data_IF_077368032838
#
_entry.id   IF_077368032838
#
_cell.length_a   1.000
_cell.length_b   1.000
_cell.length_c   1.000
_cell.angle_alpha   90.00
_cell.angle_beta   90.00
_cell.angle_gamma   90.00
#
_symmetry.space_group_name_H-M   'P 1'
#
loop_
_entity.id
_entity.type
_entity.pdbx_description
1 polymer ?
#
# COMPACT_ATOMS: atom_id res chain seq x y z
N UNK A 1 17.18 -9.99 4.12
CA UNK A 1 18.81 -9.30 3.73
C UNK A 1 19.43 -9.87 2.36
N UNK A 2 19.14 -10.81 2.34
CA UNK A 2 19.57 -12.35 0.89
C UNK A 2 19.16 -11.62 -0.62
N UNK A 3 17.99 -11.34 -0.44
CA UNK A 3 17.65 -10.31 -1.80
C UNK A 3 17.64 -9.12 -2.32
N UNK A 4 17.74 -8.04 -0.95
CA UNK A 4 18.18 -6.69 -1.14
C UNK A 4 19.44 -6.47 -2.17
N UNK A 5 20.34 -7.55 -1.45
CA UNK A 5 21.77 -7.40 -2.91
C UNK A 5 21.89 -7.79 -4.24
N UNK A 6 20.62 -8.57 -4.60
CA UNK A 6 20.27 -9.02 -5.82
C UNK A 6 18.86 -8.11 -6.62
N UNK A 7 18.35 -7.54 -6.14
CA UNK A 7 17.09 -6.45 -6.04
C UNK A 7 16.97 -5.04 -4.89
N UNK A 8 16.84 -4.26 -5.47
CA UNK A 8 16.90 -2.85 -4.43
C UNK A 8 15.40 -3.16 -4.48
N UNK A 9 14.96 -3.89 -3.15
CA UNK A 9 13.74 -3.93 -1.98
C UNK A 9 13.77 -2.64 -1.14
N UNK A 10 14.84 -2.39 -0.48
CA UNK A 10 14.82 -0.71 0.27
C UNK A 10 15.88 -0.16 0.11
N UNK A 11 15.64 0.70 0.53
CA UNK A 11 17.16 1.79 0.73
C UNK A 11 17.98 0.77 1.61
N UNK A 12 19.68 0.99 1.34
CA UNK A 12 21.01 -0.04 2.04
C UNK A 12 20.61 1.03 3.28
N UNK A 13 20.58 2.80 3.53
CA UNK A 13 20.46 2.94 4.70
C UNK A 13 19.45 2.63 5.93
N UNK A 14 17.91 1.71 5.29
CA UNK A 14 17.29 1.36 5.86
C UNK A 14 17.66 0.12 6.39
N UNK A 15 18.08 -0.72 5.85
CA UNK A 15 18.41 -2.49 6.08
C UNK A 15 19.02 -2.83 7.69
N UNK A 16 19.57 -1.83 8.30
CA UNK A 16 19.87 -1.91 9.83
C UNK A 16 18.51 -1.77 10.93
N UNK A 17 17.02 -1.29 10.40
CA UNK A 17 16.02 -0.92 11.36
C UNK A 17 15.04 -1.50 10.31
N UNK A 18 15.38 -2.44 9.37
CA UNK A 18 13.87 -2.94 8.89
C UNK A 18 12.90 -3.81 9.09
N UNK A 19 13.03 -4.08 10.59
CA UNK A 19 11.78 -4.29 11.56
C UNK A 19 10.82 -3.35 11.56
N UNK A 20 11.11 -2.40 12.03
CA UNK A 20 10.88 -0.73 12.50
C UNK A 20 10.12 -0.11 11.50
N UNK A 21 11.34 0.30 10.41
CA UNK A 21 10.88 1.55 8.98
C UNK A 21 10.17 0.89 8.05
N UNK A 22 9.88 -0.49 7.73
CA UNK A 22 9.31 -1.38 7.18
C UNK A 22 8.35 -2.42 7.43
N UNK A 23 8.36 -3.27 8.72
CA UNK A 23 7.46 -4.57 8.74
C UNK A 23 6.79 -3.60 9.73
N UNK A 24 7.47 -3.04 10.77
CA UNK A 24 6.10 -2.68 11.97
C UNK A 24 5.02 -1.63 11.25
N UNK A 25 6.11 -0.47 10.25
CA UNK A 25 5.64 0.72 10.04
C UNK A 25 4.36 0.28 8.28
N UNK A 26 4.36 -0.95 8.05
CA UNK A 26 3.56 -1.78 7.39
C UNK A 26 2.53 -2.63 8.08
N UNK A 27 2.51 -2.96 8.62
CA UNK A 27 1.29 -3.58 10.14
C UNK A 27 0.46 -3.46 10.80
N UNK A 28 0.88 -2.07 10.96
CA UNK A 28 0.15 -1.14 11.43
C UNK A 28 -1.27 -0.32 10.83
N UNK A 29 -1.20 -0.24 9.43
CA UNK A 29 -2.27 -0.18 8.56
C UNK A 29 -3.52 -1.36 8.61
N UNK A 30 -3.10 -2.07 8.98
CA UNK A 30 -4.24 -3.48 9.36
C UNK A 30 -5.16 -2.97 10.65
N UNK A 31 -4.44 -2.13 11.42
CA UNK A 31 -5.64 -1.72 12.60
C UNK A 31 -6.39 -0.01 12.11
N UNK A 32 -6.82 0.05 11.03
CA UNK A 32 -7.04 1.25 10.39
C UNK A 32 -8.26 0.69 9.48
N UNK A 33 -8.17 -0.38 9.30
CA UNK A 33 -9.22 -0.80 8.49
C UNK A 33 -10.64 -1.43 8.53
N UNK A 34 -11.47 -1.57 8.70
CA UNK A 34 -13.11 -2.32 8.96
C UNK A 34 -12.66 -4.07 8.38
N UNK A 35 -13.00 -5.00 9.39
CA UNK A 35 -13.54 -5.94 8.82
C UNK A 35 -14.50 -5.78 7.04
N UNK A 36 -13.30 -7.04 5.86
CA UNK A 36 -14.06 -6.96 4.81
C UNK A 36 -14.24 -7.97 4.27
N UNK A 37 -14.82 -8.47 3.41
CA UNK A 37 -14.32 -9.70 2.63
C UNK A 37 -14.14 -9.17 0.87
N UNK A 38 -14.03 -8.01 0.88
CA UNK A 38 -13.38 -6.98 -0.11
C UNK A 38 -12.04 -7.51 -0.52
N UNK A 39 -11.38 -7.10 -1.85
CA UNK A 39 -9.95 -7.08 -2.57
C UNK A 39 -9.68 -5.94 -1.50
N UNK A 40 -8.08 -6.11 -1.45
CA UNK A 40 -7.22 -5.15 -0.77
C UNK A 40 -6.02 -4.89 -1.70
N UNK A 41 -6.17 -3.90 -2.45
CA UNK A 41 -5.10 -3.88 -3.40
C UNK A 41 -4.15 -2.92 -3.44
N UNK A 42 -2.80 -3.52 -3.26
CA UNK A 42 -1.37 -2.79 -2.87
C UNK A 42 -0.83 -2.03 -4.38
N UNK A 43 -0.82 -1.13 -4.48
CA UNK A 43 -0.23 -0.42 -5.78
C UNK A 43 1.42 -0.02 -5.79
N UNK A 44 1.90 -0.30 -6.64
CA UNK A 44 4.04 -0.24 -6.64
C UNK A 44 4.12 -0.98 -5.29
N UNK A 45 3.62 -2.57 -4.99
CA UNK A 45 4.00 -2.91 -4.10
C UNK A 45 5.72 -3.28 -3.32
N UNK A 46 6.72 -3.23 -4.51
CA UNK A 46 8.25 -3.57 -4.15
C UNK A 46 8.54 -4.48 -3.89
N UNK A 47 8.86 -4.48 -2.24
CA UNK A 47 9.27 -5.37 -1.86
C UNK A 47 8.25 -6.35 -1.27
N UNK A 48 6.84 -5.94 -0.79
CA UNK A 48 5.79 -6.15 -0.44
C UNK A 48 5.17 -5.52 0.62
N UNK A 49 5.15 -3.97 0.66
CA UNK A 49 5.57 -2.80 1.79
C UNK A 49 3.83 -1.87 1.20
N UNK A 50 3.19 -2.18 1.76
CA UNK A 50 2.84 -2.33 3.06
C UNK A 50 2.33 -4.03 2.75
N UNK A 51 1.65 -4.04 1.14
CA UNK A 51 0.55 -5.37 0.96
C UNK A 51 0.76 -6.43 1.72
N UNK A 52 2.02 -7.31 1.28
CA UNK A 52 2.79 -8.51 1.97
C UNK A 52 2.60 -8.80 3.29
N UNK A 53 3.29 -7.34 3.96
CA UNK A 53 3.04 -7.31 5.36
C UNK A 53 1.40 -7.21 5.75
N UNK A 54 0.90 -6.72 5.58
CA UNK A 54 -0.65 -6.58 5.66
C UNK A 54 -1.69 -7.69 5.45
N UNK A 55 -0.98 -8.64 4.18
CA UNK A 55 -1.41 -9.41 4.19
C UNK A 55 -1.09 -11.18 5.00
N UNK A 56 0.12 -11.14 5.14
CA UNK A 56 0.15 -12.01 6.76
C UNK A 56 -0.30 -11.29 7.97
N UNK A 57 -0.49 -10.21 8.24
CA UNK A 57 -0.83 -9.78 9.71
C UNK A 57 -2.79 -10.10 9.29
N UNK A 58 -3.24 -9.87 8.61
CA UNK A 58 -4.42 -9.81 7.62
C UNK A 58 -5.31 -11.62 7.90
N UNK A 59 -3.97 -12.25 7.82
CA UNK A 59 -4.24 -13.94 7.80
C UNK A 59 -5.15 -14.57 9.02
N UNK A 60 -5.26 -13.72 9.56
CA UNK A 60 -5.15 -14.00 11.53
C UNK A 60 -6.32 -13.31 11.82
N UNK A 61 -6.09 -11.77 11.61
CA UNK A 61 -6.97 -10.62 12.01
C UNK A 61 -8.37 -10.08 10.97
N UNK A 62 -8.33 -10.35 9.78
CA UNK A 62 -8.79 -10.39 8.63
C UNK A 62 -9.02 -11.06 7.67
N UNK A 63 -9.82 -12.93 7.71
CA UNK A 63 -9.60 -13.84 7.07
C UNK A 63 -10.55 -13.29 5.71
N UNK A 64 -11.10 -13.10 5.46
CA UNK A 64 -12.03 -12.92 4.28
C UNK A 64 -11.39 -11.80 3.38
N UNK A 65 -10.23 -11.23 3.70
CA UNK A 65 -9.99 -10.16 2.96
C UNK A 65 -8.60 -10.81 2.10
N UNK A 66 -9.03 -10.68 0.67
CA UNK A 66 -8.41 -10.57 -0.71
C UNK A 66 -7.24 -10.00 -0.73
N UNK A 67 -6.44 -10.72 -1.01
CA UNK A 67 -4.88 -8.89 -1.66
C UNK A 67 -4.27 -9.74 -2.98
N UNK A 68 -4.24 -8.38 -3.63
CA UNK A 68 -3.45 -8.46 -4.62
C UNK A 68 -2.59 -7.35 -4.13
N UNK A 69 -1.33 -7.76 -5.42
CA UNK A 69 -0.01 -6.80 -4.99
C UNK A 69 0.53 -6.39 -6.59
N UNK A 70 0.26 -5.40 -7.22
CA UNK A 70 0.67 -4.55 -8.45
C UNK A 70 2.21 -4.49 -8.26
N UNK A 71 3.06 -5.13 -9.04
CA UNK A 71 3.90 -4.27 -9.62
C UNK A 71 4.96 -4.09 -10.87
N UNK A 72 5.66 -3.55 -11.62
CA UNK A 72 5.96 -3.83 -12.56
C UNK A 72 7.20 -4.36 -13.31
N UNK A 73 8.18 -4.32 -12.24
CA UNK A 73 9.18 -4.97 -12.35
C UNK A 73 9.40 -6.18 -11.65
N UNK A 74 9.90 -7.16 -13.07
CA UNK A 74 9.41 -9.04 -12.83
C UNK A 74 10.21 -9.24 -11.63
N UNK A 75 11.72 -8.92 -11.61
CA UNK A 75 12.07 -9.33 -10.41
C UNK A 75 11.75 -9.21 -8.96
N UNK A 76 11.18 -8.25 -8.51
CA UNK A 76 10.05 -8.03 -7.65
C UNK A 76 9.21 -8.93 -7.39
N UNK A 77 8.22 -8.67 -8.71
CA UNK A 77 7.58 -10.08 -9.01
C UNK A 77 7.74 -11.37 -8.05
N UNK A 78 9.06 -11.64 -9.03
CA UNK A 78 9.57 -12.97 -8.21
C UNK A 78 9.74 -13.34 -6.58
N UNK A 79 10.34 -12.30 -6.27
CA UNK A 79 10.46 -12.02 -4.93
C UNK A 79 9.24 -11.84 -4.17
N UNK A 80 8.56 -11.41 -4.55
CA UNK A 80 6.82 -11.68 -3.80
C UNK A 80 6.26 -12.64 -4.10
N UNK A 81 6.68 -13.30 -5.50
CA UNK A 81 5.84 -14.61 -5.03
C UNK A 81 6.51 -15.85 -4.84
N UNK A 82 7.77 -15.51 -4.30
CA UNK A 82 8.82 -16.43 -3.43
C UNK A 82 8.19 -16.36 -1.67
N UNK A 83 7.74 -15.00 -1.59
CA UNK A 83 7.68 -14.64 -0.14
C UNK A 83 6.19 -15.34 0.12
N UNK A 84 5.21 -15.06 -0.95
CA UNK A 84 3.83 -15.57 -0.82
C UNK A 84 4.05 -17.36 -0.81
N UNK A 85 4.48 -17.83 -1.58
CA UNK A 85 4.50 -19.47 -1.15
C UNK A 85 5.38 -19.46 0.39
N UNK A 86 6.28 -19.27 0.42
CA UNK A 86 6.54 -19.27 1.75
C UNK A 86 6.12 -19.16 3.08
N UNK A 87 5.36 -18.07 2.87
CA UNK A 87 4.42 -18.04 4.12
C UNK A 87 3.02 -18.61 3.96
N UNK A 88 2.69 -19.05 2.79
CA UNK A 88 1.91 -19.59 2.61
C UNK A 88 0.26 -19.01 2.51
N UNK A 89 0.78 -17.79 1.83
CA UNK A 89 -0.34 -16.52 1.43
C UNK A 89 -1.24 -16.99 0.39
N UNK A 90 -2.76 -16.54 0.27
CA UNK A 90 -3.30 -16.66 -0.80
C UNK A 90 -3.44 -15.13 -1.60
N UNK A 91 -2.38 -14.69 -1.96
CA UNK A 91 -2.66 -13.08 -2.94
C UNK A 91 -2.52 -13.29 -4.05
N UNK A 92 -2.94 -12.16 -5.30
CA UNK A 92 -2.62 -11.97 -6.69
C UNK A 92 -1.52 -11.64 -6.74
N UNK A 93 -0.51 -12.09 -7.92
CA UNK A 93 0.09 -10.87 -8.23
C UNK A 93 0.18 -10.73 -9.78
N UNK A 94 0.39 -9.16 -9.29
CA UNK A 94 -0.37 -8.31 -11.02
C UNK A 94 1.10 -7.95 -11.65
N UNK A 95 2.09 -8.54 -12.41
CA UNK A 95 3.20 -8.23 -13.06
C UNK A 95 2.97 -7.07 -13.97
N UNK A 96 2.74 -6.11 -13.87
CA UNK A 96 2.28 -4.89 -14.75
C UNK A 96 1.90 -3.79 -14.35
N UNK A 97 2.23 -2.29 -14.68
CA UNK A 97 1.73 -1.01 -14.25
C UNK A 97 0.30 -1.09 -14.06
N UNK A 98 -0.14 -0.62 -13.36
CA UNK A 98 -1.20 -0.12 -12.64
C UNK A 98 -2.45 -0.16 -13.90
N UNK A 99 -1.82 1.29 -14.68
CA UNK A 99 -2.59 1.74 -15.55
C UNK A 99 -2.93 0.80 -16.47
N UNK A 100 -1.96 -0.23 -16.54
CA UNK A 100 -2.26 -0.92 -17.51
C UNK A 100 -3.77 -1.99 -16.97
N UNK A 101 -3.94 -2.26 -15.86
CA UNK A 101 -5.05 -3.29 -15.88
C UNK A 101 -6.33 -2.91 -15.77
N UNK A 102 -7.06 -3.64 -16.02
CA UNK A 102 -8.60 -3.12 -15.82
C UNK A 102 -9.17 -2.97 -14.02
N UNK A 103 -10.25 -2.92 -14.13
CA UNK A 103 -10.78 -1.99 -12.40
C UNK A 103 -10.99 -3.50 -11.88
N UNK A 104 -9.73 -3.04 -10.73
CA UNK A 104 -9.89 -4.56 -9.28
C UNK A 104 -11.25 -4.16 -8.32
N UNK A 105 -11.94 -3.11 -8.25
CA UNK A 105 -12.80 -3.13 -7.96
C UNK A 105 -12.59 -3.45 -6.17
N UNK A 106 -11.38 -2.80 -5.92
CA UNK A 106 -10.78 -3.03 -4.36
C UNK A 106 -11.76 -2.03 -3.04
N UNK A 107 -11.60 -2.49 -2.29
CA UNK A 107 -12.32 -2.15 -0.98
C UNK A 107 -11.46 -1.70 -0.47
N UNK A 108 -10.33 -1.87 -0.24
CA UNK A 108 -9.26 -1.06 0.50
C UNK A 108 -8.10 -0.90 -0.83
N UNK A 109 -7.59 0.63 -1.18
CA UNK A 109 -6.07 0.73 -1.56
C UNK A 109 -4.97 1.06 -1.14
N UNK A 110 -3.99 0.40 -0.92
CA UNK A 110 -2.57 0.82 -0.02
C UNK A 110 -1.35 0.79 -1.23
N UNK A 111 -0.41 2.05 -1.11
CA UNK A 111 0.54 2.86 -1.83
C UNK A 111 1.18 3.41 -0.33
N UNK A 112 3.07 2.99 -1.08
CA UNK A 112 3.91 3.20 0.06
C UNK A 112 5.17 3.96 -1.01
N UNK A 113 5.41 4.93 -0.92
CA UNK A 113 6.75 5.52 -1.50
C UNK A 113 6.60 5.54 -2.77
N UNK A 114 5.50 5.69 -3.55
CA UNK A 114 4.99 5.18 -5.35
C UNK A 114 4.88 6.60 -6.01
N UNK A 115 4.16 7.64 -5.75
CA UNK A 115 3.75 9.18 -6.12
C UNK A 115 3.55 10.03 -5.19
N UNK A 116 3.41 11.31 -5.28
CA UNK A 116 2.83 11.84 -4.67
C UNK A 116 1.26 11.82 -4.04
N UNK A 117 0.18 11.92 -3.35
CA UNK A 117 -0.99 12.04 -3.04
C UNK A 117 -1.73 12.26 -4.04
N UNK A 118 -1.88 13.28 -5.20
CA UNK A 118 -2.65 14.12 -6.47
C UNK A 118 -2.60 12.45 -7.50
N UNK A 119 -1.20 12.39 -7.71
CA UNK A 119 -0.95 10.96 -8.23
C UNK A 119 -1.65 10.19 -8.27
N UNK A 120 -1.18 9.49 -6.77
CA UNK A 120 -1.67 8.23 -6.25
C UNK A 120 -3.46 8.20 -6.51
N UNK A 121 -4.01 9.47 -6.02
CA UNK A 121 -5.64 9.41 -6.43
C UNK A 121 -5.98 8.41 -8.19
N UNK A 122 -5.05 9.30 -8.76
CA UNK A 122 -5.44 9.21 -10.16
C UNK A 122 -5.18 7.88 -10.40
N UNK A 123 -4.19 7.44 -9.79
CA UNK A 123 -3.51 5.52 -10.21
C UNK A 123 -4.31 4.62 -9.68
N UNK A 124 -5.16 5.23 -8.19
CA UNK A 124 -5.80 4.21 -7.19
C UNK A 124 -7.37 4.48 -7.57
N UNK A 125 -7.93 5.39 -8.00
CA UNK A 125 -9.35 5.76 -8.39
C UNK A 125 -10.32 5.04 -8.64
N UNK A 126 -9.62 4.32 -10.05
CA UNK A 126 -9.97 3.43 -11.68
C UNK A 126 -9.97 2.36 -11.02
N UNK A 127 -9.44 1.76 -9.88
CA UNK A 127 -9.55 0.37 -9.42
C UNK A 127 -10.47 0.37 -8.15
N UNK A 128 -11.00 1.62 -7.55
CA UNK A 128 -11.43 0.95 -6.27
C UNK A 128 -12.89 1.21 -6.00
N UNK A 129 -13.64 0.80 -5.67
CA UNK A 129 -15.36 0.69 -5.52
C UNK A 129 -15.84 1.79 -4.93
N UNK A 130 -17.26 1.85 -4.88
CA UNK A 130 -17.74 3.38 -4.17
C UNK A 130 -17.33 3.09 -2.87
N UNK A 131 -16.63 4.52 -2.08
CA UNK A 131 -16.46 4.22 -0.82
C UNK A 131 -15.55 3.23 -0.40
N UNK A 132 -14.14 3.05 -0.94
CA UNK A 132 -13.34 2.45 -0.59
C UNK A 132 -12.60 3.29 0.33
N UNK A 133 -11.89 2.63 1.06
CA UNK A 133 -10.82 3.41 1.80
C UNK A 133 -9.52 3.05 1.21
N UNK A 134 -8.97 4.16 1.03
CA UNK A 134 -7.36 4.39 0.53
C UNK A 134 -6.37 4.62 1.81
N UNK A 135 -5.41 4.29 1.97
CA UNK A 135 -4.49 4.07 2.64
C UNK A 135 -3.18 4.14 2.59
N UNK A 136 -2.48 5.50 2.86
CA UNK A 136 -0.98 5.84 2.11
C UNK A 136 -0.52 6.24 3.13
N UNK A 137 0.96 5.28 3.49
CA UNK A 137 2.05 6.11 4.83
C UNK A 137 2.86 7.06 3.78
N UNK A 138 2.48 8.41 4.45
CA UNK A 138 3.01 10.12 3.80
C UNK A 138 4.30 10.43 4.99
N UNK A 139 5.55 10.87 4.75
CA UNK A 139 6.18 11.34 5.50
C UNK A 139 5.98 12.68 5.82
N UNK A 140 6.76 13.25 6.30
CA UNK A 140 6.90 14.79 6.59
C UNK A 140 6.35 15.84 5.61
N UNK A 141 6.07 15.54 4.59
CA UNK A 141 5.28 16.55 4.01
C UNK A 141 4.01 16.77 3.32
N UNK A 142 3.15 15.56 4.18
CA UNK A 142 1.69 14.44 4.00
C UNK A 142 0.70 15.74 3.95
N UNK A 143 1.09 17.02 4.97
CA UNK A 143 0.08 18.19 4.65
C UNK A 143 0.33 18.90 3.47
N UNK A 144 1.30 19.28 2.92
CA UNK A 144 1.85 20.00 1.84
C UNK A 144 0.87 19.04 0.57
N UNK A 145 1.18 17.87 0.58
CA UNK A 145 0.49 16.61 -0.71
C UNK A 145 -1.07 16.57 -0.12
N UNK A 146 -1.34 16.80 0.66
CA UNK A 146 -2.86 17.22 1.24
C UNK A 146 -3.72 18.70 0.27
N UNK A 147 -2.85 19.08 0.89
CA UNK A 147 -3.39 21.11 -0.32
C UNK A 147 -2.92 21.08 -1.43
N UNK A 148 -2.08 20.10 -1.78
CA UNK A 148 -1.76 20.08 -3.19
C UNK A 148 -3.07 19.31 -3.99
N UNK A 149 -3.18 18.16 -3.31
CA UNK A 149 -4.43 17.06 -3.60
C UNK A 149 -5.63 17.67 -3.38
N UNK A 150 -6.23 18.71 -2.76
CA UNK A 150 -7.32 19.98 -2.93
C UNK A 150 -7.55 20.17 -4.11
N UNK A 151 -6.80 20.96 -4.53
CA UNK A 151 -6.80 22.10 -5.96
C UNK A 151 -7.65 20.41 -6.96
N UNK A 152 -7.08 19.65 -6.78
CA UNK A 152 -7.55 18.63 -7.91
C UNK A 152 -8.41 17.17 -7.92
N UNK A 153 -9.13 17.26 -6.62
CA UNK A 153 -9.87 16.40 -5.97
C UNK A 153 -10.67 16.81 -4.71
N UNK A 154 -12.29 16.16 -4.27
CA UNK A 154 -12.68 16.21 -3.38
C UNK A 154 -12.71 14.92 -2.29
N UNK A 155 -12.15 15.32 -1.33
CA UNK A 155 -12.19 13.77 -0.44
C UNK A 155 -12.05 13.86 1.14
N UNK A 156 -12.30 13.14 1.99
CA UNK A 156 -12.38 13.26 3.03
C UNK A 156 -10.82 12.65 3.68
N UNK A 157 -10.38 13.38 4.47
CA UNK A 157 -8.83 12.49 4.96
C UNK A 157 -8.51 12.67 6.73
N UNK A 158 -8.24 11.64 6.84
CA UNK A 158 -7.62 11.29 8.52
C UNK A 158 -6.31 10.87 8.53
N UNK A 159 -5.46 11.75 9.73
CA UNK A 159 -4.26 11.55 9.35
C UNK A 159 -3.43 10.82 10.42
N UNK A 160 -3.76 9.76 10.54
CA UNK A 160 -3.30 8.73 11.64
C UNK A 160 -1.78 9.03 11.92
N UNK A 161 -1.31 9.33 13.25
CA UNK A 161 -0.06 9.24 13.64
C UNK A 161 1.12 7.80 13.34
N UNK A 162 1.95 7.82 12.79
CA UNK A 162 2.60 6.84 12.75
C UNK A 162 3.37 5.79 13.86
N UNK A 163 3.40 4.95 13.89
CA UNK A 163 3.96 4.82 15.32
C UNK A 163 5.54 4.57 15.18
N UNK A 164 6.15 4.48 14.08
CA UNK A 164 7.26 4.23 13.79
C UNK A 164 8.42 5.02 13.57
N UNK A 165 7.69 6.36 13.28
CA UNK A 165 8.17 8.05 12.86
C UNK A 165 7.23 8.69 13.26
N UNK A 166 7.60 9.67 14.40
CA UNK A 166 6.52 11.00 14.53
C UNK A 166 6.52 12.06 13.93
N UNK A 167 7.44 11.71 12.56
CA UNK A 167 7.04 13.23 11.12
C UNK A 167 6.03 12.13 10.27
N UNK A 168 6.31 10.89 10.39
CA UNK A 168 5.19 10.38 9.64
C UNK A 168 3.51 10.50 10.10
N UNK A 169 2.77 10.24 8.71
CA UNK A 169 1.70 9.94 8.85
C UNK A 169 1.03 8.89 8.08
N UNK A 170 -0.23 7.96 8.47
CA UNK A 170 -0.74 7.35 7.29
C UNK A 170 -2.35 8.04 7.38
N UNK A 171 -2.68 8.39 5.87
CA UNK A 171 -3.43 9.06 5.37
C UNK A 171 -4.60 8.20 5.15
N UNK A 172 -5.96 7.83 6.01
CA UNK A 172 -6.80 7.52 5.39
C UNK A 172 -7.71 8.00 4.60
N UNK A 173 -8.15 7.86 3.63
CA UNK A 173 -8.81 8.72 2.32
C UNK A 173 -9.92 8.26 1.89
N UNK A 174 -11.05 8.94 2.07
CA UNK A 174 -12.21 8.66 0.87
C UNK A 174 -12.57 9.26 0.04
N UNK A 175 -12.02 8.95 -1.38
CA UNK A 175 -12.52 9.84 -2.32
C UNK A 175 -14.24 10.41 -2.90
N UNK A 176 -14.49 11.55 -3.07
CA UNK A 176 -15.30 11.82 -3.39
C UNK A 176 -15.80 11.89 -4.77
N UNK A 177 -14.94 13.23 -5.22
CA UNK A 177 -15.00 13.70 -7.35
C UNK A 177 -13.45 13.74 -6.91
N UNK A 178 -13.06 13.71 -8.71
CA UNK A 178 -12.05 14.53 -9.23
C UNK A 178 -13.27 16.06 -9.48
N UNK A 179 -12.14 17.22 -9.83
CA UNK A 179 -12.61 18.49 -9.37
C UNK A 179 -12.47 18.62 -11.21
#
# INVERSE_FOLDING_TARGET
>A
RRWTRRVNLVAPSTVAHLWERHILDSAQLCALVPRTDGLWLDIGSGAGLPGLVCALVARDTLPETRFALVESDRRKCAFLSTCLNEFGLNATIHAARIEDLPSQDAAIVSARALAPLTRLFALAQPHAQVGATFLFPKGVRYKSEIAEAEASWRFTVTAHPSITDPDARILECHLQARI
#
